data_IF_273356648163
#
_entry.id   IF_273356648163
#
_cell.length_a   1.000
_cell.length_b   1.000
_cell.length_c   1.000
_cell.angle_alpha   90.00
_cell.angle_beta   90.00
_cell.angle_gamma   90.00
#
_symmetry.space_group_name_H-M   'P 1'
#
loop_
_entity.id
_entity.type
_entity.pdbx_description
1 polymer ?
#
# COMPACT_ATOMS: atom_id res chain seq x y z
N UNK A 1 16.67 -25.16 -5.62
CA UNK A 1 15.49 -25.36 -6.91
C UNK A 1 14.50 -25.57 -6.03
N UNK A 2 13.57 -24.21 -6.35
CA UNK A 2 12.55 -24.22 -5.62
C UNK A 2 11.42 -25.00 -6.37
N UNK A 3 10.28 -25.91 -6.09
CA UNK A 3 9.32 -26.62 -5.98
C UNK A 3 8.06 -25.59 -5.97
N UNK A 4 8.11 -25.15 -7.40
CA UNK A 4 7.25 -23.87 -7.40
C UNK A 4 5.63 -24.95 -7.77
N UNK A 5 6.16 -26.14 -7.74
CA UNK A 5 4.31 -26.90 -7.86
C UNK A 5 4.11 -26.67 -6.78
N UNK A 6 4.83 -26.91 -5.49
CA UNK A 6 4.45 -27.08 -4.33
C UNK A 6 3.98 -26.20 -3.60
N UNK A 7 4.60 -24.85 -4.06
CA UNK A 7 4.41 -23.80 -3.75
C UNK A 7 2.64 -23.66 -4.37
N UNK A 8 2.13 -24.11 -5.27
CA UNK A 8 1.28 -23.23 -6.35
C UNK A 8 0.31 -24.51 -5.45
N UNK A 9 0.34 -25.82 -4.98
CA UNK A 9 -0.57 -26.75 -4.06
C UNK A 9 -0.44 -26.61 -2.95
N UNK A 10 0.34 -25.56 -2.09
CA UNK A 10 -0.50 -24.36 -1.11
C UNK A 10 -1.80 -24.03 -0.81
N UNK A 11 -1.99 -23.70 -1.92
CA UNK A 11 -3.51 -22.88 -2.38
C UNK A 11 -2.92 -21.63 -1.93
N UNK A 12 -2.06 -21.00 -1.45
CA UNK A 12 -2.02 -19.17 -1.23
C UNK A 12 -1.74 -19.13 -2.01
N UNK A 13 -1.62 -18.79 -3.27
CA UNK A 13 -1.27 -18.05 -4.90
C UNK A 13 -2.36 -18.48 -5.62
N UNK A 14 -2.72 -17.31 -5.79
CA UNK A 14 -3.53 -17.38 -7.48
C UNK A 14 -2.82 -16.76 -8.32
N UNK A 15 -2.86 -17.73 -9.53
CA UNK A 15 -1.51 -17.38 -10.57
C UNK A 15 -2.61 -17.05 -12.15
N UNK A 16 -1.93 -16.28 -12.47
CA UNK A 16 -2.74 -15.63 -13.75
C UNK A 16 -1.49 -15.94 -15.26
N UNK A 17 -1.87 -16.61 -16.14
CA UNK A 17 -1.04 -16.86 -17.06
C UNK A 17 -1.54 -16.37 -18.24
N UNK A 18 -0.27 -15.99 -19.14
CA UNK A 18 -0.17 -15.62 -20.52
C UNK A 18 0.57 -16.55 -20.89
N UNK A 19 -0.34 -17.63 -21.95
CA UNK A 19 0.43 -18.68 -22.53
C UNK A 19 0.87 -19.51 -21.97
N UNK A 20 2.44 -19.88 -21.49
CA UNK A 20 3.26 -20.45 -20.82
C UNK A 20 3.79 -19.76 -19.38
N UNK A 21 4.03 -18.19 -19.76
CA UNK A 21 4.63 -17.15 -18.56
C UNK A 21 3.36 -17.26 -17.62
N UNK A 22 3.69 -16.77 -16.56
CA UNK A 22 2.76 -16.62 -14.79
C UNK A 22 3.18 -14.39 -15.24
N UNK A 23 1.86 -14.10 -15.80
CA UNK A 23 1.69 -12.73 -15.75
C UNK A 23 0.91 -11.95 -14.82
N UNK A 24 0.48 -12.84 -13.64
CA UNK A 24 -0.44 -12.01 -12.69
C UNK A 24 -0.45 -13.06 -10.81
N UNK A 25 -0.19 -12.57 -10.12
CA UNK A 25 -0.04 -13.08 -8.94
C UNK A 25 -0.89 -12.44 -7.67
N UNK A 26 -1.85 -13.40 -6.79
CA UNK A 26 -2.46 -12.80 -5.88
C UNK A 26 -1.98 -13.61 -4.86
N UNK A 27 -1.08 -13.26 -3.60
CA UNK A 27 -0.96 -14.12 -2.64
C UNK A 27 -2.21 -13.89 -1.72
N UNK A 28 -2.90 -14.51 -0.96
CA UNK A 28 -3.40 -15.08 0.28
C UNK A 28 -3.06 -15.99 0.73
N UNK A 29 -2.79 -15.81 2.08
CA UNK A 29 -2.59 -17.25 2.79
C UNK A 29 -3.36 -18.09 3.19
N UNK A 30 -3.79 -19.11 2.81
CA UNK A 30 -4.50 -20.41 2.77
C UNK A 30 -4.46 -21.00 4.21
N UNK A 31 -6.32 -20.94 4.90
CA UNK A 31 -6.07 -22.03 6.16
C UNK A 31 -5.80 -23.03 6.34
N UNK A 32 -4.71 -23.43 5.96
CA UNK A 32 -4.31 -24.93 6.65
C UNK A 32 -2.70 -24.80 7.35
N UNK A 33 -3.33 -24.86 8.87
CA UNK A 33 -1.87 -24.73 9.65
C UNK A 33 -0.60 -25.31 9.68
N UNK A 34 -0.65 -26.51 9.06
CA UNK A 34 0.89 -27.54 8.85
C UNK A 34 1.55 -27.18 7.09
N UNK A 35 2.36 -26.48 6.98
CA UNK A 35 3.17 -26.22 5.98
C UNK A 35 4.28 -26.54 6.26
N UNK A 36 4.83 -27.42 7.61
CA UNK A 36 6.47 -27.57 8.17
C UNK A 36 6.99 -28.52 7.05
N UNK A 37 6.53 -29.42 6.49
CA UNK A 37 7.17 -30.38 5.66
C UNK A 37 7.60 -28.84 4.00
N UNK A 38 6.84 -28.18 3.65
CA UNK A 38 6.84 -27.17 2.81
C UNK A 38 8.05 -26.21 3.36
N UNK A 39 8.13 -25.81 3.96
CA UNK A 39 9.18 -24.51 4.53
C UNK A 39 10.35 -25.24 4.90
N UNK A 40 10.24 -26.62 5.49
CA UNK A 40 11.52 -27.47 5.67
C UNK A 40 12.38 -27.77 3.86
N UNK A 41 11.44 -28.28 3.26
CA UNK A 41 12.07 -28.21 1.51
C UNK A 41 12.37 -26.89 0.90
N UNK A 42 11.70 -25.59 1.35
CA UNK A 42 12.12 -24.50 0.98
C UNK A 42 13.20 -23.97 1.32
N UNK A 43 13.93 -24.80 2.54
CA UNK A 43 15.40 -24.47 3.07
C UNK A 43 15.54 -23.65 4.78
N UNK A 44 13.99 -23.33 5.12
CA UNK A 44 13.44 -22.42 6.18
C UNK A 44 13.71 -23.01 7.18
N UNK A 45 13.76 -22.52 8.59
CA UNK A 45 13.48 -23.12 9.58
C UNK A 45 12.12 -22.91 9.82
N UNK A 46 11.45 -24.09 9.93
CA UNK A 46 10.20 -24.54 9.76
C UNK A 46 9.31 -24.68 12.08
N UNK A 47 10.87 -24.03 12.51
CA UNK A 47 10.23 -24.37 14.23
C UNK A 47 9.32 -23.17 14.61
N UNK A 48 9.32 -21.78 13.61
CA UNK A 48 8.33 -21.03 13.78
C UNK A 48 7.26 -20.97 12.96
N UNK A 49 5.86 -21.25 12.75
CA UNK A 49 4.87 -21.08 12.01
C UNK A 49 4.52 -19.63 11.86
N UNK A 50 4.73 -18.68 12.35
CA UNK A 50 4.53 -16.89 12.09
C UNK A 50 5.61 -16.62 11.37
N UNK A 51 6.97 -17.39 10.76
CA UNK A 51 7.45 -17.03 10.16
C UNK A 51 7.45 -17.83 8.71
N UNK A 52 6.27 -18.84 8.53
CA UNK A 52 6.27 -19.24 7.07
C UNK A 52 5.48 -18.56 5.72
N UNK A 53 4.95 -17.45 6.53
CA UNK A 53 3.94 -16.94 5.22
C UNK A 53 5.42 -16.11 4.53
N UNK A 54 6.52 -15.53 5.42
CA UNK A 54 7.10 -15.23 4.63
C UNK A 54 8.21 -15.49 3.70
N UNK A 55 8.13 -16.91 4.26
CA UNK A 55 9.92 -17.82 3.76
C UNK A 55 8.65 -18.01 1.91
N UNK A 56 6.85 -18.20 1.94
CA UNK A 56 6.45 -18.92 0.97
C UNK A 56 6.43 -17.55 -0.04
N UNK A 57 5.97 -15.99 0.19
CA UNK A 57 6.97 -15.11 -0.42
C UNK A 57 7.78 -14.77 -1.17
N UNK A 58 9.09 -15.40 0.27
CA UNK A 58 10.34 -15.15 -0.30
C UNK A 58 10.80 -16.13 -1.64
N UNK A 59 10.15 -17.33 -1.17
CA UNK A 59 10.41 -18.34 -2.26
C UNK A 59 9.56 -18.29 -3.60
N UNK A 60 8.57 -17.58 -3.67
CA UNK A 60 7.78 -17.35 -5.05
C UNK A 60 8.54 -16.37 -5.56
N UNK A 61 8.81 -15.06 -5.20
CA UNK A 61 8.96 -13.77 -6.17
C UNK A 61 10.63 -13.99 -6.44
N UNK A 62 11.76 -14.67 -5.58
CA UNK A 62 12.64 -15.31 -6.00
C UNK A 62 13.09 -16.24 -7.08
N UNK A 63 11.64 -16.90 -7.35
CA UNK A 63 11.49 -18.02 -8.29
C UNK A 63 12.29 -17.32 -10.24
N UNK A 64 12.38 -17.86 -10.62
CA UNK A 64 12.68 -17.28 -12.23
C UNK A 64 11.41 -17.03 -12.99
N UNK A 65 10.15 -18.12 -12.37
CA UNK A 65 9.21 -17.80 -12.76
C UNK A 65 8.10 -17.08 -12.83
N UNK A 66 8.62 -16.19 -11.78
CA UNK A 66 8.03 -14.90 -11.04
C UNK A 66 8.69 -13.56 -12.07
N UNK A 67 9.72 -13.66 -12.64
CA UNK A 67 10.66 -12.65 -13.38
C UNK A 67 9.58 -11.69 -14.14
N UNK A 68 8.17 -12.59 -15.08
CA UNK A 68 7.42 -11.74 -16.37
C UNK A 68 6.37 -11.61 -15.75
N UNK A 69 6.07 -11.37 -14.13
CA UNK A 69 4.86 -10.77 -13.69
C UNK A 69 4.49 -8.67 -14.55
N UNK A 70 3.41 -8.67 -14.81
CA UNK A 70 3.03 -7.39 -14.96
C UNK A 70 2.17 -6.87 -13.52
N UNK A 71 1.62 -7.94 -12.91
CA UNK A 71 0.50 -7.27 -11.68
C UNK A 71 1.03 -8.31 -11.05
N UNK A 72 1.14 -7.60 -9.19
CA UNK A 72 1.06 -8.25 -8.01
C UNK A 72 0.04 -7.88 -7.00
N UNK A 73 -0.36 -8.88 -6.20
CA UNK A 73 -0.94 -8.57 -4.94
C UNK A 73 -0.50 -9.06 -4.03
N UNK A 74 -0.19 -8.70 -3.24
CA UNK A 74 0.02 -9.46 -1.80
C UNK A 74 -0.18 -8.97 -0.43
N UNK A 75 -1.66 -9.59 0.08
CA UNK A 75 -2.42 -9.69 1.07
C UNK A 75 -1.74 -10.56 2.19
N UNK A 76 -0.52 -9.65 3.22
CA UNK A 76 -0.11 -10.16 4.03
C UNK A 76 -0.85 -10.69 5.31
N UNK A 77 -0.84 -11.34 5.89
CA UNK A 77 -1.27 -11.57 7.42
C UNK A 77 -0.52 -11.45 8.77
N UNK A 78 0.41 -12.04 8.48
CA UNK A 78 2.00 -11.55 9.28
C UNK A 78 2.48 -10.70 8.53
N UNK A 79 2.11 -9.49 8.70
CA UNK A 79 2.99 -7.94 7.80
C UNK A 79 4.12 -8.20 8.56
N UNK A 80 4.27 -8.27 9.87
CA UNK A 80 5.42 -7.66 10.79
C UNK A 80 6.60 -8.67 10.60
N UNK A 81 6.70 -9.76 10.00
CA UNK A 81 7.63 -10.52 9.36
C UNK A 81 7.61 -10.49 7.75
N UNK A 82 6.65 -10.87 7.10
CA UNK A 82 6.52 -11.04 5.37
C UNK A 82 6.82 -9.60 4.52
N UNK A 83 6.10 -8.45 5.12
CA UNK A 83 6.23 -7.08 4.44
C UNK A 83 8.01 -6.91 4.11
N UNK A 84 8.66 -6.64 4.98
CA UNK A 84 10.33 -6.60 4.73
C UNK A 84 10.69 -7.80 4.03
N UNK A 85 10.48 -8.79 4.40
CA UNK A 85 11.04 -9.90 3.40
C UNK A 85 10.24 -9.93 1.90
N UNK A 86 8.88 -9.66 2.33
CA UNK A 86 8.89 -9.45 0.23
C UNK A 86 9.51 -8.15 -0.23
N UNK A 87 9.30 -7.09 0.33
CA UNK A 87 9.92 -6.20 -0.43
C UNK A 87 11.51 -6.10 -0.66
N UNK A 88 12.08 -7.22 0.10
CA UNK A 88 13.71 -7.35 0.22
C UNK A 88 13.85 -8.56 -0.99
N UNK A 89 12.84 -9.29 -1.31
CA UNK A 89 12.43 -10.05 -2.39
C UNK A 89 12.03 -9.95 -3.60
N UNK A 90 11.25 -8.81 -3.57
CA UNK A 90 11.26 -7.71 -4.79
C UNK A 90 12.28 -7.01 -5.33
N UNK A 91 13.29 -6.14 -4.15
CA UNK A 91 13.96 -5.78 -4.60
C UNK A 91 14.90 -6.46 -5.07
N UNK A 92 15.54 -7.69 -4.78
CA UNK A 92 16.61 -8.94 -4.87
C UNK A 92 16.89 -9.08 -6.59
N UNK A 93 15.67 -8.82 -7.20
CA UNK A 93 15.95 -8.86 -9.20
C UNK A 93 15.17 -7.78 -9.60
N UNK A 94 15.49 -6.83 -10.70
CA UNK A 94 14.70 -5.85 -11.47
C UNK A 94 13.65 -6.40 -11.88
N UNK A 95 12.75 -5.76 -11.66
CA UNK A 95 11.04 -6.63 -12.49
C UNK A 95 10.90 -5.42 -13.10
N UNK A 96 11.11 -5.47 -14.42
CA UNK A 96 11.06 -5.12 -15.75
C UNK A 96 9.62 -4.65 -16.21
N UNK A 97 8.81 -5.77 -15.82
CA UNK A 97 7.44 -5.98 -16.15
C UNK A 97 6.36 -5.69 -15.14
N UNK A 98 7.15 -5.07 -14.01
CA UNK A 98 5.72 -5.33 -13.12
C UNK A 98 5.09 -3.79 -13.23
N UNK A 99 3.86 -3.58 -13.65
CA UNK A 99 2.82 -2.49 -13.78
C UNK A 99 2.32 -2.18 -12.70
N UNK A 100 1.82 -2.62 -12.02
CA UNK A 100 0.65 -2.86 -10.89
C UNK A 100 1.36 -3.34 -9.75
N UNK A 101 1.24 -3.13 -8.18
CA UNK A 101 1.39 -3.71 -7.12
C UNK A 101 0.08 -3.46 -6.03
N UNK A 102 -0.61 -4.20 -5.06
CA UNK A 102 -0.83 -4.30 -3.97
C UNK A 102 -0.07 -4.88 -3.28
N UNK A 103 -0.01 -3.77 -2.23
CA UNK A 103 0.97 -4.35 -0.38
C UNK A 103 0.46 -3.71 0.36
N UNK A 104 0.53 -4.89 1.10
CA UNK A 104 -0.16 -4.80 2.23
C UNK A 104 -1.28 -5.68 3.32
N UNK A 105 -1.61 -5.82 4.27
CA UNK A 105 -2.59 -5.76 5.22
C UNK A 105 -3.56 -5.54 5.00
N UNK A 106 -4.21 -6.54 4.88
CA UNK A 106 -6.36 -6.18 5.08
C UNK A 106 -7.01 -4.76 6.42
N UNK A 107 -6.05 -4.25 6.61
CA UNK A 107 -6.92 -3.42 7.78
C UNK A 107 -7.76 -2.75 7.16
N UNK A 108 -9.02 -2.37 8.32
CA UNK A 108 -9.96 -0.89 8.34
C UNK A 108 -8.89 -0.36 9.01
N UNK A 109 -8.53 -0.65 10.16
CA UNK A 109 -7.75 0.41 11.41
C UNK A 109 -6.97 -0.56 11.88
N UNK A 110 -5.83 0.40 12.36
CA UNK A 110 -4.72 -0.50 12.51
C UNK A 110 -4.18 -1.08 14.16
N UNK A 111 -5.73 -0.53 15.19
CA UNK A 111 -5.93 -1.10 16.05
C UNK A 111 -7.20 -2.02 16.21
N UNK A 112 -7.93 -2.55 15.46
CA UNK A 112 -8.36 -3.45 14.93
C UNK A 112 -7.45 -5.05 15.29
N UNK A 113 -8.01 -5.82 16.73
CA UNK A 113 -7.70 -7.29 16.60
C UNK A 113 -6.96 -8.18 15.18
N UNK A 114 -6.17 -8.12 15.01
CA UNK A 114 -5.39 -8.96 14.45
C UNK A 114 -5.00 -10.04 14.70
N UNK A 115 -4.93 -11.25 13.88
CA UNK A 115 -4.84 -12.54 13.73
C UNK A 115 -3.50 -12.95 12.96
N UNK A 116 -2.58 -13.32 13.48
CA UNK A 116 -1.19 -14.32 12.40
C UNK A 116 -1.96 -15.54 11.57
N UNK A 117 -1.03 -15.50 11.10
CA UNK A 117 -1.45 -16.95 10.74
C UNK A 117 -1.54 -18.54 11.84
N UNK A 118 -1.51 -18.48 12.66
CA UNK A 118 -1.42 -19.13 13.75
C UNK A 118 -2.77 -18.65 14.19
N UNK A 119 -3.78 -17.85 14.13
CA UNK A 119 -4.39 -17.72 14.57
C UNK A 119 -4.46 -17.16 16.43
N UNK A 120 -3.08 -16.06 16.55
CA UNK A 120 -2.69 -15.76 17.59
C UNK A 120 -2.88 -14.57 17.43
N UNK A 121 -4.19 -13.74 18.58
CA UNK A 121 -4.05 -12.20 18.39
C UNK A 121 -3.07 -11.67 18.71
N UNK A 122 -2.99 -10.48 18.43
CA UNK A 122 -1.55 -9.39 18.42
C UNK A 122 -2.35 -7.84 18.00
N UNK A 123 -1.40 -7.13 18.71
CA UNK A 123 -2.00 -5.53 18.71
C UNK A 123 -0.59 -5.21 17.30
N UNK A 124 -1.32 -4.74 16.37
CA UNK A 124 -0.67 -4.16 15.45
C UNK A 124 0.41 -2.95 15.68
N UNK A 125 -0.54 -2.04 16.64
CA UNK A 125 0.54 -1.01 17.09
C UNK A 125 1.91 -1.62 18.10
N UNK A 126 1.72 -2.79 18.77
CA UNK A 126 3.26 -3.47 19.24
C UNK A 126 4.05 -3.61 18.30
N UNK A 127 3.60 -4.16 16.70
CA UNK A 127 4.57 -4.73 15.45
C UNK A 127 5.02 -3.84 15.16
N UNK A 128 4.19 -2.44 15.02
CA UNK A 128 4.43 -1.53 13.81
C UNK A 128 6.17 -1.63 13.28
N UNK A 129 7.36 -1.47 14.35
CA UNK A 129 8.55 -1.25 13.93
C UNK A 129 9.25 -2.35 13.47
N UNK A 130 8.44 -3.48 13.29
CA UNK A 130 8.72 -5.23 12.60
C UNK A 130 8.32 -4.89 11.46
N UNK A 131 7.50 -4.35 10.99
CA UNK A 131 6.35 -4.28 9.62
C UNK A 131 7.32 -3.81 8.42
N UNK A 132 7.96 -2.43 9.20
CA UNK A 132 8.85 -2.07 7.92
C UNK A 132 9.85 -0.65 8.59
N UNK A 133 11.17 -0.25 8.47
CA UNK A 133 11.87 0.27 8.97
C UNK A 133 12.92 0.61 7.76
N UNK A 134 13.14 1.43 7.31
CA UNK A 134 14.04 2.23 6.35
C UNK A 134 15.42 1.77 5.08
N UNK A 135 15.34 0.90 5.71
CA UNK A 135 16.82 0.40 4.50
C UNK A 135 16.58 -0.73 2.86
N UNK A 136 15.62 -1.35 2.96
CA UNK A 136 14.51 -2.09 2.30
C UNK A 136 13.88 -0.87 1.03
N UNK A 137 13.74 0.00 1.71
CA UNK A 137 12.70 0.79 0.95
C UNK A 137 13.25 1.75 -0.12
N UNK A 138 14.38 1.98 -0.50
CA UNK A 138 15.16 2.77 -1.01
C UNK A 138 15.22 1.49 -2.67
N UNK A 139 15.68 0.54 -1.96
CA UNK A 139 16.23 -0.58 -3.07
C UNK A 139 14.49 -1.08 -3.88
N UNK A 140 13.68 -1.01 -2.72
CA UNK A 140 12.52 -1.78 -3.75
C UNK A 140 12.17 -0.82 -4.99
N UNK A 141 11.97 0.18 -4.95
CA UNK A 141 11.53 1.79 -5.77
C UNK A 141 12.52 1.02 -6.82
N UNK A 142 14.01 1.08 -6.63
CA UNK A 142 14.89 0.74 -7.95
C UNK A 142 15.01 0.33 -8.39
N UNK A 143 13.98 -1.16 -7.82
CA UNK A 143 13.70 -2.63 -8.76
C UNK A 143 13.04 -2.85 -9.49
N UNK A 144 11.73 -1.66 -9.61
CA UNK A 144 10.61 -1.67 -9.89
C UNK A 144 10.49 -0.80 -10.53
N UNK A 145 11.55 -0.38 -12.10
CA UNK A 145 11.10 0.53 -12.85
C UNK A 145 9.80 0.73 -14.19
N UNK A 146 9.17 -0.40 -14.44
CA UNK A 146 7.70 0.06 -14.78
C UNK A 146 6.70 -0.10 -13.96
N UNK A 147 6.46 0.04 -12.69
CA UNK A 147 5.59 0.38 -11.81
C UNK A 147 4.90 1.52 -12.14
N UNK A 148 3.69 2.01 -12.23
CA UNK A 148 2.77 2.72 -12.35
C UNK A 148 1.77 2.48 -11.74
N UNK A 149 1.11 1.98 -11.25
CA UNK A 149 0.03 1.57 -10.49
C UNK A 149 0.35 1.32 -9.38
N UNK A 150 0.17 1.55 -7.87
CA UNK A 150 0.51 1.10 -6.32
C UNK A 150 -0.70 1.35 -5.45
N UNK A 151 -1.20 0.32 -5.26
CA UNK A 151 -2.22 -0.12 -3.57
C UNK A 151 -0.85 0.15 -2.31
N UNK A 152 -1.15 0.87 -1.72
CA UNK A 152 -0.64 0.76 -0.37
C UNK A 152 -1.62 0.54 0.79
N UNK A 153 -1.82 -0.74 1.44
CA UNK A 153 -2.99 -1.10 2.63
C UNK A 153 -2.49 -1.13 3.63
N UNK A 154 -3.34 -1.20 4.65
CA UNK A 154 -3.04 -1.20 6.15
C UNK A 154 -1.97 -0.49 7.01
N UNK A 155 -0.78 -1.07 7.58
CA UNK A 155 0.18 -0.32 8.49
C UNK A 155 1.81 -1.09 8.06
N UNK A 156 1.96 -0.65 6.49
CA UNK A 156 3.57 -0.71 6.22
C UNK A 156 4.88 -0.05 6.72
N UNK A 157 4.34 1.35 7.30
CA UNK A 157 5.50 2.59 7.61
C UNK A 157 6.13 2.58 6.71
N UNK A 158 6.21 3.18 5.58
CA UNK A 158 6.46 3.74 4.37
C UNK A 158 7.24 5.19 4.66
N UNK A 159 8.07 5.45 4.81
CA UNK A 159 8.34 6.84 5.02
C UNK A 159 8.64 8.00 4.02
N UNK A 160 9.61 7.41 2.68
CA UNK A 160 9.40 7.82 1.54
C UNK A 160 9.28 7.28 -0.02
N UNK A 161 8.60 7.69 -0.82
CA UNK A 161 8.48 7.15 -2.21
C UNK A 161 9.32 7.95 -3.22
N UNK A 162 10.36 7.58 -3.39
CA UNK A 162 11.54 8.46 -4.00
C UNK A 162 11.21 8.03 -5.63
N UNK A 163 9.93 7.43 -5.83
CA UNK A 163 10.02 6.90 -7.53
C UNK A 163 9.05 8.41 -8.24
N UNK A 164 9.71 8.01 -9.32
CA UNK A 164 9.25 8.55 -10.06
C UNK A 164 8.33 7.94 -11.04
N UNK A 165 8.37 6.46 -11.17
CA UNK A 165 8.22 5.46 -12.16
C UNK A 165 6.19 5.66 -11.94
N UNK A 166 5.81 5.60 -10.56
CA UNK A 166 4.55 5.18 -10.14
C UNK A 166 3.35 6.69 -10.33
N UNK A 167 2.75 6.51 -11.25
CA UNK A 167 1.95 7.58 -11.66
C UNK A 167 0.40 7.45 -10.93
N UNK A 168 0.26 6.57 -10.12
CA UNK A 168 -1.50 6.04 -9.85
C UNK A 168 -0.95 5.94 -8.49
N UNK A 169 -1.25 6.38 -7.34
CA UNK A 169 -0.94 6.10 -5.98
C UNK A 169 -2.38 6.02 -5.35
N UNK A 170 -2.84 4.83 -4.54
CA UNK A 170 -3.86 4.34 -4.02
C UNK A 170 -3.48 3.69 -2.15
N UNK A 171 -4.14 4.66 -1.56
CA UNK A 171 -3.26 4.45 0.14
C UNK A 171 -5.04 3.65 0.27
N UNK A 172 -5.17 2.83 1.65
CA UNK A 172 -6.23 2.44 2.25
C UNK A 172 -5.52 2.16 3.51
N UNK A 173 -6.46 2.83 4.14
CA UNK A 173 -6.18 2.78 5.88
C UNK A 173 -4.89 3.63 6.19
N UNK A 174 -3.60 3.77 7.57
CA UNK A 174 -2.66 3.76 7.18
C UNK A 174 -1.32 3.61 7.45
N UNK A 175 -0.91 3.41 6.37
CA UNK A 175 0.04 2.84 5.43
C UNK A 175 1.47 3.30 5.60
N UNK A 176 1.41 4.72 6.28
CA UNK A 176 3.10 5.32 6.20
C UNK A 176 3.41 5.47 8.11
N UNK A 177 4.29 6.21 8.49
CA UNK A 177 4.60 6.07 9.99
C UNK A 177 3.79 7.18 10.16
N UNK A 178 3.73 7.07 11.98
CA UNK A 178 3.57 8.18 12.31
C UNK A 178 2.16 8.32 11.88
N UNK A 179 1.29 7.50 11.36
CA UNK A 179 -0.05 7.83 10.80
C UNK A 179 -0.51 8.75 10.49
N UNK A 180 1.31 9.00 9.12
CA UNK A 180 0.89 10.01 8.24
C UNK A 180 -0.04 9.58 6.85
N UNK A 181 -0.49 10.28 6.31
CA UNK A 181 -1.46 10.22 5.87
C UNK A 181 -1.08 9.63 3.77
N UNK A 182 0.54 9.93 3.79
CA UNK A 182 0.69 10.32 2.33
C UNK A 182 2.09 9.91 3.03
N UNK A 183 2.83 9.56 1.64
CA UNK A 183 4.25 9.34 1.88
C UNK A 183 5.03 11.17 1.84
N UNK A 184 6.31 11.39 2.58
CA UNK A 184 7.25 12.23 2.51
C UNK A 184 7.20 13.34 0.59
N UNK A 185 7.70 11.87 0.08
CA UNK A 185 7.01 12.91 -1.01
C UNK A 185 6.78 11.03 -2.55
N UNK A 186 6.64 11.84 -3.37
CA UNK A 186 5.72 10.96 -4.63
C UNK A 186 5.62 11.86 -5.79
N UNK A 187 7.36 12.41 -6.01
CA UNK A 187 7.32 12.76 -7.56
C UNK A 187 6.74 12.62 -8.83
N UNK A 188 6.58 11.01 -9.24
CA UNK A 188 6.10 10.35 -10.48
C UNK A 188 3.97 10.71 -10.46
N UNK A 189 4.01 10.71 -9.30
CA UNK A 189 2.36 10.32 -8.86
C UNK A 189 1.50 11.67 -9.19
N UNK A 190 0.77 11.19 -10.58
CA UNK A 190 -0.22 11.85 -10.98
C UNK A 190 -1.64 12.27 -10.26
N UNK A 191 -2.19 10.88 -9.69
CA UNK A 191 -3.51 10.80 -9.31
C UNK A 191 -2.96 9.97 -8.06
N UNK A 192 -3.73 10.65 -7.18
CA UNK A 192 -3.20 10.24 -5.68
C UNK A 192 -4.93 9.66 -5.30
N UNK A 193 -5.20 8.87 -4.65
CA UNK A 193 -6.61 7.88 -3.94
C UNK A 193 -6.01 8.02 -2.24
N UNK A 194 -6.99 8.39 -1.39
CA UNK A 194 -6.93 7.93 -0.24
C UNK A 194 -8.40 7.32 0.37
N UNK A 195 -7.87 6.33 0.95
CA UNK A 195 -9.47 5.65 1.63
C UNK A 195 -8.75 5.12 3.14
N UNK A 196 -9.40 6.46 3.73
CA UNK A 196 -9.00 6.31 5.09
C UNK A 196 -9.58 6.70 6.41
N UNK A 197 -10.22 5.95 7.08
CA UNK A 197 -11.25 6.00 8.15
C UNK A 197 -10.72 6.79 9.18
N UNK A 198 -9.58 6.33 9.99
CA UNK A 198 -8.44 6.50 10.93
C UNK A 198 -7.82 6.68 10.92
N UNK A 199 -6.72 7.29 11.69
CA UNK A 199 -5.10 7.19 12.05
C UNK A 199 -4.62 6.35 12.84
N UNK A 200 -3.71 6.16 13.01
CA UNK A 200 -2.61 5.25 13.83
C UNK A 200 -3.27 5.17 15.36
N UNK A 201 -3.60 6.31 15.57
CA UNK A 201 -4.18 6.21 17.34
C UNK A 201 -5.61 5.97 17.73
N UNK A 202 -6.06 5.72 16.19
CA UNK A 202 -7.75 5.98 16.43
C UNK A 202 -8.75 7.06 16.87
N UNK A 203 -7.49 8.24 16.31
CA UNK A 203 -8.81 9.27 16.14
C UNK A 203 -8.92 9.40 14.49
N UNK A 204 -9.53 10.31 14.27
CA UNK A 204 -9.96 11.01 12.82
C UNK A 204 -8.57 11.72 12.65
N UNK A 205 -8.61 11.21 10.94
CA UNK A 205 -7.12 12.00 10.91
C UNK A 205 -7.65 14.15 10.89
N UNK A 206 -6.50 14.56 11.61
CA UNK A 206 -6.60 15.92 11.23
C UNK A 206 -6.61 15.87 9.76
N UNK A 207 -7.60 17.62 9.56
CA UNK A 207 -7.26 17.63 7.98
C UNK A 207 -5.82 17.92 7.61
N UNK A 208 -5.29 19.19 8.56
CA UNK A 208 -3.86 19.66 8.31
C UNK A 208 -2.63 18.17 7.90
N UNK A 209 -2.90 17.25 7.65
CA UNK A 209 -1.80 16.27 7.23
C UNK A 209 -2.03 16.16 6.10
N UNK A 210 -3.22 17.13 5.19
CA UNK A 210 -3.17 17.67 3.85
C UNK A 210 -2.11 18.49 3.42
N UNK A 211 -1.23 18.91 4.47
CA UNK A 211 -0.72 20.22 4.54
C UNK A 211 1.17 19.42 4.03
N UNK A 212 0.85 18.30 4.31
CA UNK A 212 2.12 17.70 3.15
C UNK A 212 2.64 17.62 2.17
N UNK A 213 0.89 17.73 1.23
CA UNK A 213 0.82 17.51 0.22
C UNK A 213 1.45 19.19 -1.14
N UNK A 214 2.71 19.10 -1.00
CA UNK A 214 3.38 20.61 -1.36
C UNK A 214 3.87 20.11 -3.18
N UNK A 215 3.79 21.28 -3.56
CA UNK A 215 4.11 21.33 -5.40
C UNK A 215 5.67 21.07 -4.93
N UNK A 216 6.55 20.80 -4.53
CA UNK A 216 7.82 20.44 -4.38
C UNK A 216 7.97 18.85 -4.49
N UNK A 217 7.00 18.30 -3.09
CA UNK A 217 6.94 16.62 -2.99
C UNK A 217 6.51 16.25 -3.60
N UNK A 218 5.33 16.45 -4.35
CA UNK A 218 4.36 16.36 -5.74
C UNK A 218 4.04 17.04 -6.69
N UNK A 219 4.86 16.92 -7.43
CA UNK A 219 4.88 18.15 -8.81
C UNK A 219 4.23 17.68 -10.17
N UNK A 220 3.80 16.84 -9.83
CA UNK A 220 3.29 16.13 -10.82
C UNK A 220 1.51 15.96 -10.93
N UNK A 221 1.28 16.16 -9.53
CA UNK A 221 0.11 15.93 -9.02
C UNK A 221 -0.96 16.57 -9.57
N UNK A 222 -2.06 15.94 -10.31
CA UNK A 222 -2.96 16.48 -10.61
C UNK A 222 -4.53 16.01 -10.41
N UNK A 223 -4.79 14.56 -10.13
CA UNK A 223 -5.87 14.35 -9.34
C UNK A 223 -5.31 13.99 -8.03
N UNK A 224 -6.41 14.54 -7.07
CA UNK A 224 -7.17 13.98 -4.90
C UNK A 224 -7.85 13.69 -5.19
N UNK A 225 -8.32 12.67 -4.71
CA UNK A 225 -9.77 11.93 -4.20
C UNK A 225 -9.65 11.41 -2.93
N UNK A 226 -10.39 12.21 -1.79
CA UNK A 226 -10.10 11.40 -0.43
C UNK A 226 -11.81 11.81 -0.30
N UNK A 227 -12.54 11.39 -1.13
CA UNK A 227 -14.31 11.08 -1.10
C UNK A 227 -14.59 10.06 -0.35
N UNK A 228 -13.08 8.96 -0.01
CA UNK A 228 -13.63 8.50 1.65
C UNK A 228 -12.80 8.22 2.29
N UNK A 229 -11.91 9.61 2.29
CA UNK A 229 -11.33 9.66 3.51
C UNK A 229 -12.41 10.74 4.66
N UNK A 230 -11.96 10.27 6.04
CA UNK A 230 -12.73 11.01 7.39
C UNK A 230 -12.06 11.72 7.90
N UNK A 231 -12.15 12.95 8.10
CA UNK A 231 -11.24 14.25 8.57
C UNK A 231 -12.18 14.48 10.15
N UNK A 232 -10.97 14.89 10.99
CA UNK A 232 -11.61 15.04 12.20
C UNK A 232 -12.50 16.78 11.97
N UNK A 233 -13.80 16.20 12.97
CA UNK A 233 -14.97 17.55 12.61
C UNK A 233 -14.42 18.80 13.26
N UNK A 234 -13.33 18.88 14.05
CA UNK A 234 -12.73 19.85 14.93
C UNK A 234 -12.20 20.63 13.33
N UNK A 235 -11.97 20.08 12.46
CA UNK A 235 -10.82 21.14 11.52
C UNK A 235 -12.11 21.31 10.51
N UNK A 236 -12.00 22.51 10.02
CA UNK A 236 -12.58 23.18 8.67
C UNK A 236 -11.87 22.33 7.04
N UNK A 237 -12.40 21.41 6.92
CA UNK A 237 -11.97 20.54 5.86
C UNK A 237 -11.50 21.84 4.54
N UNK A 238 -12.60 22.36 4.04
CA UNK A 238 -12.61 23.24 3.00
C UNK A 238 -11.89 24.33 3.65
N UNK A 239 -11.04 24.97 4.48
CA UNK A 239 -10.83 26.05 4.95
C UNK A 239 -8.97 25.22 4.30
N UNK A 240 -8.99 24.24 5.07
CA UNK A 240 -7.62 23.41 4.67
C UNK A 240 -7.21 23.45 3.21
N UNK A 241 -8.49 22.74 2.65
CA UNK A 241 -8.11 22.42 1.37
C UNK A 241 -7.82 24.06 0.34
N UNK A 242 -8.63 24.63 1.05
CA UNK A 242 -8.34 26.08 -0.01
C UNK A 242 -6.99 26.24 0.48
N UNK A 243 -6.58 26.47 1.65
CA UNK A 243 -4.75 26.95 1.31
C UNK A 243 -3.65 26.01 1.05
N UNK A 244 -4.13 24.92 0.52
CA UNK A 244 -3.14 23.94 0.57
C UNK A 244 -2.29 24.47 -0.80
N UNK A 245 -0.87 24.69 -1.43
CA UNK A 245 -0.19 25.32 -2.22
C UNK A 245 -0.69 24.24 -3.63
N UNK A 246 -1.03 23.07 -3.20
CA UNK A 246 -1.06 21.97 -4.54
C UNK A 246 -2.45 21.92 -5.34
N UNK A 247 -3.21 22.92 -4.88
CA UNK A 247 -4.88 22.67 -5.03
C UNK A 247 -4.70 23.51 -6.09
N UNK A 248 -3.73 24.77 -6.72
CA UNK A 248 -3.73 25.29 -7.48
C UNK A 248 -2.89 24.73 -8.95
N UNK A 249 -2.65 23.44 -8.72
CA UNK A 249 -2.01 22.43 -9.77
C UNK A 249 -3.12 20.91 -9.84
N UNK A 250 -3.65 21.01 -9.25
CA UNK A 250 -4.83 19.95 -9.45
C UNK A 250 -5.76 20.37 -10.66
N UNK A 251 -6.80 19.54 -10.99
CA UNK A 251 -7.42 19.71 -12.05
C UNK A 251 -8.46 18.93 -11.70
N UNK A 252 -8.64 17.77 -11.02
CA UNK A 252 -9.49 17.25 -10.13
C UNK A 252 -9.25 17.01 -8.93
N UNK A 253 -10.51 16.87 -8.32
CA UNK A 253 -10.40 17.01 -6.52
C UNK A 253 -11.78 16.37 -6.06
N UNK A 254 -11.74 15.08 -5.91
CA UNK A 254 -13.02 14.72 -5.73
C UNK A 254 -13.14 14.51 -3.93
N UNK A 255 -13.78 15.36 -3.05
CA UNK A 255 -13.83 15.16 -1.27
C UNK A 255 -15.22 15.21 -1.32
N UNK A 256 -16.05 14.41 -0.45
CA UNK A 256 -17.62 13.96 0.29
C UNK A 256 -17.10 15.22 0.89
N UNK A 257 -18.25 15.57 1.02
CA UNK A 257 -18.85 17.10 1.75
C UNK A 257 -20.27 16.96 2.09
N UNK A 258 -20.63 17.01 3.12
CA UNK A 258 -21.85 17.28 3.68
C UNK A 258 -22.80 18.40 3.71
N UNK A 259 -22.27 19.51 3.16
CA UNK A 259 -22.44 21.07 2.86
C UNK A 259 -21.75 21.36 1.71
N UNK A 260 -22.27 22.48 1.34
CA UNK A 260 -21.93 23.25 -0.43
C UNK A 260 -20.93 23.73 0.22
N UNK A 261 -20.19 23.98 -0.91
CA UNK A 261 -18.74 25.03 -0.65
C UNK A 261 -19.62 26.61 -0.20
N UNK A 262 -19.21 27.05 0.46
CA UNK A 262 -19.30 28.22 1.24
C UNK A 262 -18.94 29.36 -0.27
N UNK A 263 -19.64 30.32 -0.45
CA UNK A 263 -19.83 31.33 -1.53
C UNK A 263 -18.18 31.80 -1.50
N UNK A 264 -17.42 32.28 -0.55
CA UNK A 264 -16.03 33.25 -0.05
C UNK A 264 -15.03 32.32 -0.81
N UNK A 265 -15.41 30.64 -0.58
CA UNK A 265 -14.17 29.81 -1.14
C UNK A 265 -14.62 29.00 -2.21
N UNK A 266 -15.46 29.20 -2.84
CA UNK A 266 -16.38 29.00 -4.10
C UNK A 266 -14.84 29.44 -5.50
N UNK A 267 -14.64 30.65 -5.14
CA UNK A 267 -13.52 31.40 -6.29
C UNK A 267 -11.97 30.35 -6.16
N UNK A 268 -11.72 30.17 -5.25
CA UNK A 268 -10.56 28.85 -4.98
C UNK A 268 -10.80 27.68 -5.75
N UNK A 269 -11.63 27.23 -5.42
CA UNK A 269 -12.23 26.02 -6.21
C UNK A 269 -12.74 25.96 -7.30
N UNK A 270 -12.56 27.29 -8.20
CA UNK A 270 -13.53 27.88 -9.34
C UNK A 270 -12.76 26.73 -10.67
N UNK A 271 -11.51 26.37 -10.62
CA UNK A 271 -10.68 25.66 -11.73
C UNK A 271 -11.10 24.45 -11.45
N UNK A 272 -11.09 23.43 -10.59
CA UNK A 272 -11.75 22.14 -10.38
C UNK A 272 -12.45 21.32 -10.86
N UNK A 273 -12.45 20.51 -11.17
CA UNK A 273 -13.85 19.21 -12.24
C UNK A 273 -14.19 18.96 -11.09
N UNK A 274 -15.33 18.69 -10.32
CA UNK A 274 -15.68 18.02 -9.57
C UNK A 274 -16.24 16.32 -10.49
N UNK A 275 -15.59 15.59 -9.88
CA UNK A 275 -15.88 13.98 -10.44
C UNK A 275 -17.23 13.24 -9.49
N UNK A 276 -18.19 12.55 -10.29
CA UNK A 276 -19.11 12.28 -9.64
C UNK A 276 -19.53 11.82 -8.70
N UNK A 277 -20.20 12.92 -7.98
CA UNK A 277 -21.12 13.21 -6.78
C UNK A 277 -22.26 13.81 -6.34
N UNK A 278 -22.44 14.59 -8.08
CA UNK A 278 -23.72 15.38 -7.92
C UNK A 278 -24.42 14.62 -9.17
N UNK A 279 -25.82 14.22 -9.20
CA UNK A 279 -26.93 14.22 -8.88
C UNK A 279 -27.80 13.39 -7.64
#
# INVERSE_FOLDING_TARGET
MTDFDALRSDGSWQLTTTGDRITGAVFRLAPTPDRRALVEALGADASDPEQWESVLLEAFLTAPESADLTSLELHLTDFHHSAARAAAALASRGREHLVELHFGHDFTLLYEHATTSTGRRFNPLEKLNEGFANESAVDLWSALPALRALTLRGGLLLDDMGSTTVTDLHVIGAPFAIGALFPDRAPGVVTLTAEIGYDVFGGLCPAGQLEMLTPEAYPALRRLDISRAQFDEDEDLLETLAELPVLRQLETLDVALDEDVPERLAPVFAHLVRGPGED
#
